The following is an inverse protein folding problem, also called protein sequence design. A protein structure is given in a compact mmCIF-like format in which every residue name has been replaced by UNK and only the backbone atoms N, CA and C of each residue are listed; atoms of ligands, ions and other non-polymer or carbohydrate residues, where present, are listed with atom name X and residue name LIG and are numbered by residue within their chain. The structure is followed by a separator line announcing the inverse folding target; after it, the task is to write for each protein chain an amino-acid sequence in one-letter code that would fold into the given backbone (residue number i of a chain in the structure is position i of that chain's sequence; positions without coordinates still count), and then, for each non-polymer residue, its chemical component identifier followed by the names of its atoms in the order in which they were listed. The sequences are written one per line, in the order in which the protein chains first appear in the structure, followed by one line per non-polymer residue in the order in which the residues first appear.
data_IF_319240555714
#
_entry.id   IF_319240555714
#
_cell.length_a   1.000
_cell.length_b   1.000
_cell.length_c   1.000
_cell.angle_alpha   90.00
_cell.angle_beta   90.00
_cell.angle_gamma   90.00
#
_symmetry.space_group_name_H-M   'P 1'
#
loop_
_entity.id
_entity.type
_entity.pdbx_description
1 polymer ?
#
# COMPACT_ATOMS: atom_id res chain seq x y z
N UNK A 1 1.15 -12.32 -9.28
CA UNK A 1 1.05 -11.97 -8.24
C UNK A 1 2.18 -11.05 -7.79
N UNK A 2 2.41 -9.48 -7.47
CA UNK A 2 3.33 -8.22 -7.51
C UNK A 2 3.81 -7.94 -6.27
N UNK A 3 4.96 -8.21 -5.86
CA UNK A 3 5.12 -7.41 -4.30
C UNK A 3 4.68 -6.73 -3.72
N UNK A 4 4.15 -5.65 -4.32
CA UNK A 4 3.92 -4.66 -3.73
C UNK A 4 2.02 -4.90 -3.35
N UNK A 5 1.56 -6.19 -4.38
CA UNK A 5 0.27 -6.28 -4.06
C UNK A 5 0.15 -6.93 -2.50
N UNK A 6 0.93 -7.45 -2.19
CA UNK A 6 1.02 -8.41 -1.10
C UNK A 6 0.74 -7.28 0.22
N UNK A 7 1.76 -6.47 -0.13
CA UNK A 7 1.47 -4.94 0.68
C UNK A 7 0.27 -4.88 1.39
N UNK A 8 -0.79 -4.48 0.10
CA UNK A 8 -2.05 -4.50 0.39
C UNK A 8 -3.20 -5.34 0.97
N UNK A 9 -2.39 -6.50 0.74
CA UNK A 9 -3.04 -7.54 1.35
C UNK A 9 -2.76 -7.92 2.61
N UNK A 10 -1.12 -7.96 2.94
CA UNK A 10 -1.18 -8.16 4.11
C UNK A 10 -0.23 -7.67 5.16
N UNK A 11 -0.35 -6.10 4.40
CA UNK A 11 -0.02 -5.12 5.59
C UNK A 11 -0.86 -4.53 6.57
N UNK A 12 -0.43 -3.57 6.76
CA UNK A 12 -1.48 -2.90 8.02
C UNK A 12 -1.73 -1.18 7.29
N UNK A 13 -3.40 -0.85 7.10
CA UNK A 13 -3.71 0.02 7.23
C UNK A 13 -3.35 0.90 7.76
N UNK A 14 -2.11 1.98 7.30
CA UNK A 14 -1.98 3.31 8.11
C UNK A 14 -3.10 4.09 8.56
N UNK A 15 -3.35 4.41 7.34
CA UNK A 15 -4.45 5.53 7.01
C UNK A 15 -5.49 5.10 5.81
N UNK A 16 -6.54 5.20 6.26
CA UNK A 16 -7.87 5.65 5.12
C UNK A 16 -8.76 6.90 5.20
N UNK A 17 -8.26 7.46 4.05
CA UNK A 17 -9.26 8.70 4.13
C UNK A 17 -9.98 8.61 2.88
N UNK A 18 -11.56 8.89 2.83
CA UNK A 18 -12.62 8.85 2.16
C UNK A 18 -12.57 10.45 1.71
N UNK A 19 -12.38 10.60 0.18
CA UNK A 19 -12.61 12.14 -0.58
C UNK A 19 -13.65 11.54 -1.70
N UNK A 20 -13.57 13.10 -2.39
CA UNK A 20 -15.29 12.47 -3.06
C UNK A 20 -14.22 12.22 -4.89
N UNK A 21 -13.35 11.85 -4.45
CA UNK A 21 -12.79 11.07 -6.16
C UNK A 21 -12.62 9.46 -5.50
N UNK A 22 -12.83 9.00 -3.95
CA UNK A 22 -12.57 7.54 -3.64
C UNK A 22 -11.77 7.71 -2.44
N UNK A 23 -11.59 6.56 -2.36
CA UNK A 23 -10.88 6.06 -0.85
C UNK A 23 -9.47 5.80 -0.91
N UNK A 24 -8.74 6.92 -0.45
CA UNK A 24 -7.56 6.40 -0.26
C UNK A 24 -6.90 5.44 1.03
N UNK A 25 -6.16 5.04 0.55
CA UNK A 25 -5.61 3.67 1.37
C UNK A 25 -3.80 4.37 1.14
N UNK A 26 -3.45 3.86 2.90
CA UNK A 26 -2.23 4.13 3.04
C UNK A 26 -1.89 3.08 3.79
N UNK A 27 -1.10 2.05 3.31
CA UNK A 27 -0.41 0.62 3.90
C UNK A 27 0.91 0.75 3.77
N UNK A 28 1.25 0.10 5.29
CA UNK A 28 2.49 -0.18 5.70
C UNK A 28 2.55 -1.62 5.26
N UNK A 29 3.82 -2.17 5.30
CA UNK A 29 4.38 -3.53 5.00
C UNK A 29 6.12 -3.61 4.80
N UNK A 30 6.17 -4.70 5.46
CA UNK A 30 7.84 -5.39 5.21
C UNK A 30 8.04 -5.99 3.32
N UNK A 31 8.80 -5.97 2.42
CA UNK A 31 9.10 -6.09 1.40
C UNK A 31 10.01 -6.92 1.50
N UNK A 32 10.71 -8.13 1.42
CA UNK A 32 11.80 -9.13 1.22
C UNK A 32 12.32 -8.79 -0.22
N UNK A 33 13.23 -7.95 -0.27
CA UNK A 33 14.43 -7.69 -1.05
C UNK A 33 14.75 -9.18 -1.80
N UNK A 34 15.50 -9.19 -3.01
CA UNK A 34 15.99 -10.75 -3.95
C UNK A 34 17.19 -10.45 -2.83
N UNK A 35 17.73 -9.50 -2.46
CA UNK A 35 19.02 -9.70 -1.82
C UNK A 35 18.56 -10.64 -0.08
N UNK A 36 17.58 -10.74 0.14
CA UNK A 36 17.07 -11.33 1.30
C UNK A 36 16.75 -10.31 2.51
N UNK A 37 17.24 -9.06 2.41
CA UNK A 37 16.61 -8.48 3.30
C UNK A 37 15.44 -7.99 3.54
N UNK A 38 14.74 -7.49 4.51
CA UNK A 38 13.89 -6.94 4.42
C UNK A 38 13.19 -5.30 4.90
N UNK A 39 12.69 -4.67 3.57
CA UNK A 39 12.74 -3.38 3.67
C UNK A 39 11.35 -3.14 4.06
N UNK A 40 10.82 -1.86 5.06
CA UNK A 40 9.81 -1.07 5.69
C UNK A 40 9.46 -0.53 4.02
N UNK A 41 8.30 -0.51 3.56
CA UNK A 41 7.87 -0.22 2.59
C UNK A 41 6.42 0.31 2.73
N UNK A 42 5.82 1.84 2.75
CA UNK A 42 4.81 2.29 2.58
C UNK A 42 4.06 2.28 1.26
N UNK A 43 2.89 1.68 0.96
CA UNK A 43 2.32 1.99 -0.02
C UNK A 43 0.92 2.82 -0.35
N UNK A 44 0.77 3.56 -1.54
CA UNK A 44 -0.30 4.10 -1.34
C UNK A 44 -1.29 4.22 -2.37
N UNK A 45 -2.59 3.53 -1.83
CA UNK A 45 -3.51 3.25 -3.06
C UNK A 45 -4.63 4.28 -3.12
N UNK A 46 -5.42 4.16 -4.25
CA UNK A 46 -6.68 4.41 -4.21
C UNK A 46 -7.91 3.79 -4.95
N UNK A 47 -9.12 3.51 -4.00
CA UNK A 47 -10.42 2.68 -5.00
C UNK A 47 -11.21 3.81 -5.05
N UNK A 48 -11.37 4.45 -6.49
CA UNK A 48 -11.29 5.55 -7.19
C UNK A 48 -13.38 5.41 -7.11
N UNK A 49 -14.29 6.44 -6.54
CA UNK A 49 -15.83 5.87 -6.38
C UNK A 49 -16.49 5.18 -8.01
N UNK A 50 -16.83 4.21 -7.81
CA UNK A 50 -17.54 3.42 -8.87
C UNK A 50 -16.49 2.28 -9.54
N UNK A 51 -15.16 2.11 -8.92
CA UNK A 51 -13.96 0.95 -8.87
C UNK A 51 -14.29 0.02 -7.73
N UNK A 52 -14.03 -1.15 -7.95
CA UNK A 52 -14.24 -2.43 -6.64
C UNK A 52 -12.87 -2.74 -6.55
N UNK A 53 -11.63 -2.13 -7.48
CA UNK A 53 -10.82 -2.23 -7.02
C UNK A 53 -9.28 -1.37 -6.78
N UNK A 54 -8.42 -1.81 -6.03
CA UNK A 54 -7.41 -0.48 -5.73
C UNK A 54 -6.17 -0.16 -6.63
N UNK A 55 -6.40 0.93 -6.94
CA UNK A 55 -4.78 1.38 -7.69
C UNK A 55 -3.89 2.14 -7.18
N UNK A 56 -2.83 1.59 -7.41
CA UNK A 56 -1.60 1.80 -7.10
C UNK A 56 -1.42 3.76 -7.51
N UNK A 57 -0.88 4.21 -6.22
CA UNK A 57 -0.24 5.42 -6.70
C UNK A 57 1.04 5.84 -7.05
N UNK A 58 1.48 5.24 -5.39
CA UNK A 58 2.97 5.49 -5.52
C UNK A 58 3.85 4.83 -4.07
N UNK A 59 4.76 4.35 -3.70
CA UNK A 59 5.19 4.11 -2.75
C UNK A 59 6.63 4.27 -2.48
N UNK A 60 7.23 4.62 -1.28
CA UNK A 60 8.03 5.13 -0.89
C UNK A 60 8.74 4.12 0.30
N UNK A 61 10.15 4.30 0.64
CA UNK A 61 10.35 3.43 1.77
C UNK A 61 10.46 3.89 2.89
N UNK A 62 10.03 3.48 4.12
CA UNK A 62 9.31 4.06 5.58
C UNK A 62 8.38 3.09 6.44
N UNK A 63 7.79 3.45 7.24
CA UNK A 63 7.14 2.17 8.13
C UNK A 63 7.89 2.64 9.47
N UNK A 64 6.97 2.86 10.75
CA UNK A 64 7.34 2.54 11.92
C UNK A 64 7.76 1.18 12.16
N UNK A 65 8.89 1.11 13.13
CA UNK A 65 9.88 0.24 13.05
C UNK A 65 9.11 -0.58 14.32
#
# INVERSE_FOLDING_TARGET
MGDIEKILLNGNIEKQENTDYGTKLIVSGKLKSPSGKFAHLITVWIVKKGENFPRFITSYPGGKK
#
